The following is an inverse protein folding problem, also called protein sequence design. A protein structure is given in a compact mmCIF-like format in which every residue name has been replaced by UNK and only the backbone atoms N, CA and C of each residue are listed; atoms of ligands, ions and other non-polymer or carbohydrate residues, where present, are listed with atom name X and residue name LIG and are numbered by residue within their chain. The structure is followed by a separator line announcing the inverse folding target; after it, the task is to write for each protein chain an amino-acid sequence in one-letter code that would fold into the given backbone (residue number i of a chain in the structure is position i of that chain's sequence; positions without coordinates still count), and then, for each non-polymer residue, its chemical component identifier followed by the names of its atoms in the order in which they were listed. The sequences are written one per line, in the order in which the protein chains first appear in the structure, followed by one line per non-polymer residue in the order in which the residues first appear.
data_IF_197516591212
#
_entry.id   IF_197516591212
#
_cell.length_a   1.000
_cell.length_b   1.000
_cell.length_c   1.000
_cell.angle_alpha   90.00
_cell.angle_beta   90.00
_cell.angle_gamma   90.00
#
_symmetry.space_group_name_H-M   'P 1'
#
loop_
_entity.id
_entity.type
_entity.pdbx_description
1 polymer ?
#
# COMPACT_ATOMS: atom_id res chain seq x y z
N UNK A 1 2.08 -9.76 14.64
CA UNK A 1 3.49 -9.12 14.57
C UNK A 1 3.78 -8.30 13.17
N UNK A 2 3.81 -8.66 12.53
CA UNK A 2 4.50 -8.19 11.17
C UNK A 2 4.65 -6.54 11.43
N UNK A 3 2.92 -6.29 11.52
CA UNK A 3 2.29 -4.83 11.66
C UNK A 3 3.12 -4.07 12.31
N UNK A 4 3.47 -4.79 13.66
CA UNK A 4 3.75 -3.92 15.03
C UNK A 4 5.35 -3.91 14.91
N UNK A 5 6.05 -4.97 14.36
CA UNK A 5 7.32 -4.53 13.98
C UNK A 5 7.87 -3.23 12.79
N UNK A 6 6.88 -3.66 11.65
CA UNK A 6 7.24 -2.65 10.97
C UNK A 6 6.71 -1.17 11.60
N UNK A 7 6.08 -1.07 12.37
CA UNK A 7 5.14 0.03 12.68
C UNK A 7 6.51 1.12 13.62
N UNK A 8 7.23 0.40 14.50
CA UNK A 8 8.28 0.53 15.34
C UNK A 8 9.38 0.98 14.78
N UNK A 9 9.87 0.16 13.47
CA UNK A 9 11.11 0.12 12.43
C UNK A 9 11.00 1.50 11.66
N UNK A 10 9.86 2.10 10.94
CA UNK A 10 9.44 3.31 10.89
C UNK A 10 9.39 4.38 11.50
N UNK A 11 8.69 4.01 12.77
CA UNK A 11 8.85 5.17 13.84
C UNK A 11 9.91 5.61 13.93
N UNK A 12 10.74 4.53 14.37
CA UNK A 12 12.11 4.60 14.57
C UNK A 12 13.10 5.35 13.55
N UNK A 13 13.11 4.90 12.45
CA UNK A 13 13.37 5.92 11.43
C UNK A 13 13.46 7.01 10.95
N UNK A 14 12.05 7.59 11.34
CA UNK A 14 11.68 8.72 11.21
C UNK A 14 11.99 9.63 12.23
N UNK A 15 12.15 8.88 13.84
CA UNK A 15 12.31 9.94 14.65
C UNK A 15 13.90 9.87 14.73
N UNK A 16 14.61 9.05 14.22
CA UNK A 16 16.86 9.57 13.90
C UNK A 16 16.55 10.28 12.71
N UNK A 17 15.81 10.74 12.05
CA UNK A 17 15.77 11.47 10.71
C UNK A 17 15.65 13.05 11.27
N UNK A 18 14.79 13.26 12.30
CA UNK A 18 14.07 14.59 12.38
C UNK A 18 15.10 14.98 13.80
N UNK A 19 15.41 13.97 14.37
CA UNK A 19 16.21 14.60 15.74
C UNK A 19 17.77 14.94 15.75
N UNK A 20 18.14 15.75 15.94
CA UNK A 20 19.51 16.80 15.79
C UNK A 20 20.83 15.54 16.28
N UNK A 21 20.34 14.19 16.22
CA UNK A 21 21.57 13.61 15.96
C UNK A 21 22.56 13.80 14.62
N UNK A 22 21.58 14.23 12.98
CA UNK A 22 22.43 14.04 12.21
C UNK A 22 23.66 16.05 12.47
N UNK A 23 23.29 16.21 13.81
CA UNK A 23 24.58 17.44 13.87
C UNK A 23 25.71 16.76 14.37
N UNK A 24 25.66 15.58 14.58
CA UNK A 24 27.20 14.81 15.13
C UNK A 24 27.64 13.92 13.92
N UNK A 25 29.01 14.34 12.82
CA UNK A 25 29.10 13.98 11.61
C UNK A 25 30.85 14.28 11.40
N UNK A 26 31.38 13.39 10.60
CA UNK A 26 32.45 14.10 10.43
C UNK A 26 32.73 14.73 9.59
N UNK A 27 33.71 15.83 9.37
CA UNK A 27 33.97 16.71 8.26
C UNK A 27 35.33 16.10 7.39
N UNK A 28 34.71 16.14 6.19
CA UNK A 28 35.80 15.24 4.90
C UNK A 28 35.92 16.00 4.08
N UNK A 29 37.69 16.07 3.80
CA UNK A 29 37.61 17.06 2.87
C UNK A 29 37.38 16.72 1.63
N UNK A 30 36.28 16.71 0.91
CA UNK A 30 35.99 16.15 -0.35
C UNK A 30 37.00 17.57 -1.34
N UNK A 31 36.82 16.95 -2.86
CA UNK A 31 37.59 17.85 -3.89
C UNK A 31 37.28 18.68 -4.02
N UNK A 32 36.06 19.66 -3.48
CA UNK A 32 35.02 20.45 -3.60
C UNK A 32 34.96 21.44 -1.96
N UNK A 33 36.04 20.91 -1.08
CA UNK A 33 35.71 21.40 0.23
C UNK A 33 35.40 20.92 1.11
N UNK A 34 35.08 21.21 2.36
CA UNK A 34 35.05 20.61 3.38
C UNK A 34 33.38 19.75 3.35
N UNK A 35 33.55 18.70 3.27
CA UNK A 35 31.89 18.61 3.46
C UNK A 35 31.70 17.42 4.53
N UNK A 36 30.43 17.66 5.41
CA UNK A 36 29.96 17.09 6.53
C UNK A 36 29.07 15.99 6.17
N UNK A 37 29.84 14.81 6.67
CA UNK A 37 28.61 13.55 6.65
C UNK A 37 28.26 13.77 8.06
N UNK A 38 27.26 13.21 8.51
CA UNK A 38 26.42 12.87 9.42
C UNK A 38 26.62 11.52 9.87
N UNK A 39 27.02 11.21 11.29
CA UNK A 39 27.15 9.60 11.49
C UNK A 39 25.77 8.86 11.42
N UNK A 40 24.44 9.91 11.46
CA UNK A 40 23.20 9.26 11.53
C UNK A 40 22.00 9.94 10.52
N UNK A 41 21.81 9.07 9.88
CA UNK A 41 20.89 9.85 8.87
C UNK A 41 19.46 8.79 8.89
N UNK A 42 18.06 9.09 9.01
CA UNK A 42 17.03 8.51 8.81
C UNK A 42 17.32 7.99 7.40
N UNK A 43 17.10 6.48 7.77
CA UNK A 43 17.09 5.39 6.56
C UNK A 43 16.09 6.36 5.20
N UNK A 44 14.70 6.45 5.82
CA UNK A 44 13.42 6.94 5.31
C UNK A 44 13.26 8.17 4.30
N UNK A 45 14.69 8.82 4.33
CA UNK A 45 15.18 10.03 3.47
C UNK A 45 15.83 9.73 2.42
N UNK A 46 15.46 8.28 1.81
CA UNK A 46 16.09 8.01 0.83
C UNK A 46 14.49 7.24 0.27
N UNK A 47 14.62 7.63 -0.45
CA UNK A 47 13.39 7.15 -1.53
C UNK A 47 13.53 5.59 -2.30
N UNK A 48 15.02 5.24 -2.12
CA UNK A 48 14.98 3.90 -2.47
C UNK A 48 14.60 3.04 -1.08
N UNK A 49 14.73 3.12 0.04
CA UNK A 49 14.57 2.53 1.21
C UNK A 49 13.22 2.51 1.17
N UNK A 50 12.55 3.87 1.01
CA UNK A 50 10.89 3.92 1.21
C UNK A 50 10.34 2.65 -0.11
N UNK A 51 10.84 2.71 -1.00
CA UNK A 51 10.13 1.99 -2.10
C UNK A 51 10.61 1.04 -2.06
N UNK A 52 11.45 0.33 -1.21
CA UNK A 52 12.08 -1.02 -1.24
C UNK A 52 10.74 -1.36 -0.21
N UNK A 53 10.41 -0.73 1.29
CA UNK A 53 9.65 -0.86 2.22
C UNK A 53 8.34 -0.86 1.41
N UNK A 54 8.15 0.02 0.46
CA UNK A 54 6.18 -0.23 -0.30
C UNK A 54 6.39 -1.55 -1.12
N UNK A 55 7.64 -2.09 -1.69
CA UNK A 55 7.48 -2.93 -2.67
C UNK A 55 7.42 -4.38 -1.68
N UNK A 56 8.29 -4.64 -0.32
CA UNK A 56 8.35 -5.77 0.51
C UNK A 56 6.48 -5.62 1.25
N UNK A 57 5.67 -4.97 1.42
CA UNK A 57 4.72 -4.72 2.08
C UNK A 57 3.76 -5.41 1.00
N UNK A 58 3.36 -4.93 -0.20
CA UNK A 58 2.88 -5.26 -1.10
C UNK A 58 2.86 -6.13 -2.01
N UNK A 59 4.13 -7.04 -1.79
CA UNK A 59 4.41 -8.40 -2.35
C UNK A 59 4.31 -9.36 -1.69
N UNK A 60 4.66 -9.14 0.04
CA UNK A 60 4.24 -10.01 1.14
C UNK A 60 2.64 -10.12 1.29
N UNK A 61 1.88 -9.01 1.32
CA UNK A 61 0.56 -8.91 1.12
C UNK A 61 0.10 -10.20 -0.15
N UNK A 62 0.66 -10.38 -1.24
CA UNK A 62 0.43 -10.88 -2.24
C UNK A 62 0.71 -12.26 -2.23
N UNK A 63 2.07 -12.34 -1.70
CA UNK A 63 2.32 -14.21 -1.08
C UNK A 63 2.04 -14.28 -0.18
N UNK A 64 1.36 -13.85 1.32
CA UNK A 64 0.38 -13.85 2.14
C UNK A 64 -1.01 -14.55 1.17
N UNK A 65 -1.33 -13.90 0.27
CA UNK A 65 -2.69 -14.04 -0.26
C UNK A 65 -2.69 -15.36 -1.53
N UNK A 66 -1.59 -15.67 -1.54
CA UNK A 66 -1.34 -16.74 -2.70
C UNK A 66 -1.43 -18.17 -1.69
N UNK A 67 -0.94 -18.45 -0.35
CA UNK A 67 -0.93 -19.27 0.39
C UNK A 67 -2.20 -19.37 1.05
N UNK A 68 -2.82 -18.22 1.13
CA UNK A 68 -4.36 -18.40 2.29
C UNK A 68 -5.26 -19.21 1.14
N UNK A 69 -5.51 -18.47 -0.52
CA UNK A 69 -6.53 -18.77 -1.05
C UNK A 69 -6.16 -19.90 -2.05
N UNK A 70 -5.23 -19.63 -2.46
CA UNK A 70 -4.07 -21.09 -3.72
C UNK A 70 -4.00 -20.07 -5.03
N UNK A 71 -2.65 -20.27 -5.33
CA UNK A 71 -1.95 -19.91 -6.74
C UNK A 71 -3.00 -19.91 -7.58
N UNK A 72 -3.88 -20.72 -7.74
CA UNK A 72 -4.67 -20.67 -9.15
C UNK A 72 -5.36 -19.51 -9.16
N UNK A 73 -6.24 -19.15 -7.71
CA UNK A 73 -6.91 -18.54 -7.83
C UNK A 73 -6.59 -17.36 -7.63
N UNK A 74 -4.93 -16.62 -7.13
CA UNK A 74 -4.68 -15.66 -7.12
C UNK A 74 -4.30 -15.08 -8.70
N UNK A 75 -3.67 -16.01 -9.37
CA UNK A 75 -3.58 -15.66 -10.69
C UNK A 75 -4.62 -15.66 -11.55
N UNK A 76 -5.59 -16.03 -11.48
CA UNK A 76 -6.84 -15.96 -12.31
C UNK A 76 -7.62 -14.43 -11.69
N UNK A 77 -7.32 -14.10 -10.30
CA UNK A 77 -8.05 -12.50 -10.11
C UNK A 77 -6.96 -11.76 -10.96
N UNK A 78 -6.08 -11.48 -11.35
CA UNK A 78 -5.35 -10.54 -12.30
C UNK A 78 -5.75 -11.03 -13.48
N UNK A 79 -5.63 -12.50 -14.56
CA UNK A 79 -5.85 -12.46 -15.58
C UNK A 79 -6.91 -13.09 -16.29
N UNK A 80 -7.81 -13.17 -15.15
CA UNK A 80 -9.26 -13.61 -15.42
C UNK A 80 -9.45 -14.50 -16.42
N UNK A 81 -8.68 -15.56 -16.79
CA UNK A 81 -8.26 -16.90 -17.97
C UNK A 81 -9.77 -17.57 -17.74
N UNK A 82 -10.48 -17.61 -17.04
CA UNK A 82 -11.61 -18.27 -16.66
C UNK A 82 -12.79 -18.04 -17.91
N UNK A 83 -12.80 -16.26 -17.77
CA UNK A 83 -13.52 -15.77 -19.07
C UNK A 83 -13.26 -15.81 -20.00
N UNK A 84 -11.90 -15.73 -20.53
CA UNK A 84 -11.23 -15.67 -21.37
C UNK A 84 -11.09 -16.98 -22.25
N UNK A 85 -10.99 -18.47 -21.50
CA UNK A 85 -11.31 -19.83 -21.94
C UNK A 85 -12.99 -19.57 -21.95
N UNK A 86 -13.97 -18.81 -21.08
CA UNK A 86 -15.20 -19.32 -21.52
C UNK A 86 -15.61 -18.99 -22.70
N UNK A 87 -15.01 -17.53 -23.25
CA UNK A 87 -15.85 -16.89 -24.31
C UNK A 87 -15.72 -17.87 -25.75
N UNK A 88 -14.91 -18.55 -25.72
CA UNK A 88 -14.79 -19.82 -27.08
C UNK A 88 -15.98 -20.58 -26.86
N UNK A 89 -16.30 -21.09 -25.53
CA UNK A 89 -17.21 -21.88 -25.84
C UNK A 89 -18.83 -21.53 -25.07
N UNK A 90 -18.54 -21.06 -24.53
CA UNK A 90 -20.14 -19.79 -23.82
C UNK A 90 -20.76 -18.71 -24.79
N UNK A 91 -20.21 -18.56 -25.79
CA UNK A 91 -20.42 -17.41 -27.20
C UNK A 91 -21.88 -17.82 -27.69
N UNK A 92 -22.01 -19.52 -28.09
CA UNK A 92 -22.57 -19.89 -28.56
C UNK A 92 -24.39 -19.82 -27.97
N UNK A 93 -24.10 -19.68 -26.31
CA UNK A 93 -25.58 -20.13 -25.54
C UNK A 93 -25.81 -18.73 -25.00
N UNK A 94 -24.77 -17.72 -24.37
CA UNK A 94 -25.19 -16.75 -24.15
C UNK A 94 -24.43 -15.60 -24.66
N UNK A 95 -25.43 -14.89 -25.05
CA UNK A 95 -24.38 -13.23 -26.39
C UNK A 95 -24.49 -12.49 -25.26
N UNK A 96 -24.86 -12.52 -24.11
CA UNK A 96 -24.39 -11.45 -22.88
C UNK A 96 -22.65 -11.52 -22.21
N UNK A 97 -22.01 -12.60 -23.13
CA UNK A 97 -20.83 -12.65 -22.70
C UNK A 97 -19.81 -11.80 -23.20
N UNK A 98 -20.31 -11.64 -24.79
CA UNK A 98 -19.50 -10.47 -25.56
C UNK A 98 -19.34 -9.00 -24.89
N UNK A 99 -20.28 -9.24 -23.84
CA UNK A 99 -20.17 -7.30 -23.05
C UNK A 99 -19.34 -7.56 -22.08
N UNK A 100 -19.58 -8.53 -21.49
CA UNK A 100 -18.75 -8.73 -19.69
C UNK A 100 -17.38 -9.19 -19.95
N UNK A 101 -16.89 -9.77 -21.30
CA UNK A 101 -15.57 -10.13 -21.79
C UNK A 101 -14.64 -9.24 -21.47
N UNK A 102 -15.17 -8.05 -22.32
CA UNK A 102 -14.15 -6.55 -22.43
C UNK A 102 -13.87 -6.24 -21.12
N UNK A 103 -15.17 -6.12 -20.27
CA UNK A 103 -15.36 -5.59 -19.35
C UNK A 103 -14.59 -5.91 -17.95
N UNK A 104 -14.56 -7.43 -17.92
CA UNK A 104 -13.36 -8.50 -17.08
C UNK A 104 -12.50 -8.24 -17.46
N UNK A 105 -12.29 -8.23 -18.59
CA UNK A 105 -10.63 -7.57 -18.79
C UNK A 105 -9.90 -6.28 -18.14
N UNK A 106 -10.57 -5.13 -18.73
CA UNK A 106 -10.36 -4.29 -18.56
C UNK A 106 -10.25 -3.93 -16.57
N UNK A 107 -11.47 -4.98 -16.08
CA UNK A 107 -11.06 -5.06 -14.37
C UNK A 107 -9.37 -5.89 -14.09
N UNK A 108 -9.41 -6.34 -14.97
CA UNK A 108 -8.12 -7.49 -14.15
C UNK A 108 -6.77 -6.80 -14.77
N UNK A 109 -7.05 -5.93 -15.64
CA UNK A 109 -5.56 -4.43 -15.94
C UNK A 109 -5.74 -3.32 -14.77
N UNK A 110 -7.09 -2.79 -14.42
CA UNK A 110 -7.42 -2.05 -13.39
C UNK A 110 -6.53 -2.52 -12.12
N UNK A 111 -6.79 -3.78 -11.34
CA UNK A 111 -6.13 -4.13 -10.40
C UNK A 111 -4.84 -4.38 -10.62
N UNK A 112 -4.26 -4.42 -11.51
CA UNK A 112 -2.75 -4.54 -12.13
C UNK A 112 -2.16 -3.11 -11.69
N UNK A 113 -2.61 -1.95 -12.35
CA UNK A 113 -2.47 -0.78 -12.33
C UNK A 113 -2.50 -0.37 -10.66
N UNK A 114 -3.72 -0.86 -10.06
CA UNK A 114 -3.55 -0.84 -8.66
C UNK A 114 -2.49 -1.15 -7.87
N UNK A 115 -2.02 -2.79 -7.83
CA UNK A 115 -1.28 -2.47 -7.25
C UNK A 115 0.13 -1.92 -7.26
N UNK A 116 0.51 -1.65 -8.43
CA UNK A 116 1.71 -0.23 -8.62
C UNK A 116 1.19 0.79 -8.10
N UNK A 117 0.26 1.21 -8.23
CA UNK A 117 -0.59 2.35 -6.99
C UNK A 117 -0.32 2.55 -6.08
N UNK A 118 -0.07 1.26 -5.16
CA UNK A 118 -0.21 0.77 -3.76
C UNK A 118 1.20 1.17 -3.42
N UNK A 119 2.19 0.35 -4.08
CA UNK A 119 3.44 0.87 -3.86
C UNK A 119 4.03 2.36 -4.15
N UNK A 120 3.70 2.81 -4.92
CA UNK A 120 4.21 4.10 -5.29
C UNK A 120 3.27 5.08 -4.03
N UNK A 121 1.95 4.69 -3.74
CA UNK A 121 1.10 5.97 -2.66
C UNK A 121 1.78 5.57 -1.38
N UNK A 122 1.94 4.35 -1.29
CA UNK A 122 2.85 3.93 0.36
C UNK A 122 4.31 4.58 -0.06
N UNK A 123 4.88 4.58 -0.51
CA UNK A 123 6.35 4.91 -0.88
C UNK A 123 6.50 6.45 -0.43
N UNK A 124 5.85 7.02 -2.21
CA UNK A 124 5.90 8.93 -1.86
C UNK A 124 5.49 9.38 -0.91
N UNK A 125 4.35 8.43 0.13
CA UNK A 125 3.91 9.10 1.63
C UNK A 125 4.87 8.76 2.49
N UNK A 126 5.71 7.73 2.51
CA UNK A 126 6.61 7.86 3.33
C UNK A 126 7.91 8.85 3.48
N UNK A 127 8.44 9.32 1.90
CA UNK A 127 9.61 9.68 1.65
C UNK A 127 9.05 11.05 1.65
N UNK A 128 7.82 11.37 1.42
CA UNK A 128 7.57 12.70 1.16
C UNK A 128 7.35 13.48 2.45
N UNK A 129 6.84 12.93 3.31
CA UNK A 129 6.82 13.38 4.69
C UNK A 129 7.86 13.64 5.38
N UNK A 130 9.09 12.81 5.39
CA UNK A 130 10.10 12.64 6.01
C UNK A 130 11.10 14.03 5.09
N UNK A 131 10.81 13.93 3.85
CA UNK A 131 11.78 14.90 3.25
C UNK A 131 11.63 16.01 3.19
N UNK A 132 9.64 16.87 3.28
CA UNK A 132 9.08 17.58 3.59
C UNK A 132 9.78 18.36 4.87
N UNK A 133 9.30 17.41 6.05
CA UNK A 133 9.78 17.96 7.20
C UNK A 133 10.96 18.53 7.26
N UNK A 134 12.47 17.75 6.70
CA UNK A 134 13.50 17.78 6.13
C UNK A 134 14.15 19.54 6.16
N UNK A 135 13.37 19.50 5.05
CA UNK A 135 13.43 20.67 3.86
C UNK A 135 12.49 21.52 4.87
N UNK A 136 11.72 21.51 5.24
CA UNK A 136 10.78 22.75 6.69
C UNK A 136 11.85 23.10 7.55
N UNK A 137 12.27 22.44 8.52
CA UNK A 137 13.14 22.50 9.59
C UNK A 137 14.33 22.98 9.08
N UNK A 138 14.88 22.95 8.05
CA UNK A 138 16.87 23.35 7.41
C UNK A 138 15.90 25.06 7.08
N UNK A 139 15.17 24.77 6.48
CA UNK A 139 14.05 26.68 5.59
C UNK A 139 14.15 27.47 7.13
N UNK A 140 13.16 26.77 8.16
CA UNK A 140 13.14 27.96 9.44
C UNK A 140 14.06 27.85 10.02
N UNK A 141 15.32 26.72 10.22
CA UNK A 141 16.39 27.20 10.96
C UNK A 141 17.27 28.52 10.46
N UNK A 142 17.02 28.76 8.93
CA UNK A 142 17.90 29.75 8.41
C UNK A 142 16.98 30.69 8.67
N UNK A 143 16.03 30.78 8.69
CA UNK A 143 15.27 32.34 8.99
C UNK A 143 15.20 33.10 10.42
N UNK A 144 15.35 31.79 11.33
CA UNK A 144 15.45 32.29 12.83
C UNK A 144 15.81 30.87 13.29
N UNK A 145 17.30 30.82 13.77
CA UNK A 145 17.67 29.96 14.33
C UNK A 145 17.48 28.77 14.72
N UNK A 146 16.86 29.65 16.12
CA UNK A 146 16.74 29.06 17.57
C UNK A 146 15.54 28.60 18.22
N UNK A 147 14.34 29.53 17.54
CA UNK A 147 13.37 29.30 18.36
C UNK A 147 11.71 29.18 17.45
N UNK A 148 12.17 29.57 16.46
CA UNK A 148 10.71 28.65 15.02
C UNK A 148 11.26 27.23 14.90
N UNK A 149 12.42 26.71 14.86
CA UNK A 149 12.67 25.50 14.58
C UNK A 149 11.66 24.72 15.10
N UNK A 150 11.92 24.96 16.63
CA UNK A 150 11.42 24.18 17.71
C UNK A 150 10.05 23.47 17.72
N UNK A 151 8.48 24.70 17.69
CA UNK A 151 7.13 24.23 17.11
C UNK A 151 7.35 23.00 15.92
N UNK A 152 8.12 23.12 14.94
CA UNK A 152 7.75 22.48 14.10
C UNK A 152 8.86 21.11 14.12
N UNK A 153 10.13 21.15 14.83
CA UNK A 153 10.23 20.04 15.02
C UNK A 153 9.12 18.81 15.68
N UNK A 154 8.20 19.48 17.27
CA UNK A 154 7.83 18.68 17.95
C UNK A 154 6.54 18.63 16.93
N UNK A 155 5.85 18.82 16.08
CA UNK A 155 4.76 18.64 14.77
C UNK A 155 5.10 17.74 13.96
N UNK A 156 7.13 17.78 13.29
CA UNK A 156 7.26 16.38 13.04
C UNK A 156 7.03 14.93 13.40
N UNK A 157 7.54 15.37 15.00
CA UNK A 157 7.72 14.64 15.51
C UNK A 157 6.68 13.76 15.95
N UNK A 158 5.23 14.46 15.80
CA UNK A 158 4.10 14.29 16.05
C UNK A 158 3.63 13.24 14.85
N UNK A 159 3.93 13.93 13.37
CA UNK A 159 3.09 13.99 12.15
C UNK A 159 4.29 12.22 11.80
N UNK A 160 5.80 11.71 12.42
CA UNK A 160 6.15 10.81 12.50
C UNK A 160 5.50 9.86 13.21
N UNK A 161 4.72 9.36 14.18
CA UNK A 161 4.13 8.35 14.56
C UNK A 161 2.93 8.29 14.10
N UNK A 162 1.93 9.39 13.33
CA UNK A 162 1.19 9.39 12.81
C UNK A 162 0.92 8.31 11.51
N UNK A 163 2.40 8.90 11.05
CA UNK A 163 2.51 7.64 9.42
C UNK A 163 3.28 6.86 9.50
N UNK A 164 4.04 6.31 10.92
CA UNK A 164 4.15 5.06 10.64
C UNK A 164 2.73 4.52 11.57
N UNK A 165 1.72 4.49 12.33
CA UNK A 165 1.06 4.13 12.57
C UNK A 165 -0.41 3.72 10.98
N UNK A 166 0.11 4.97 10.28
CA UNK A 166 -0.97 4.96 8.80
C UNK A 166 -0.58 3.33 7.81
N UNK A 167 0.57 3.54 8.12
CA UNK A 167 1.49 2.38 7.34
C UNK A 167 1.39 1.43 7.64
N UNK A 168 1.45 1.00 9.18
CA UNK A 168 0.91 -0.01 9.45
C UNK A 168 -0.39 -0.75 9.39
N UNK A 169 -1.28 0.19 9.46
CA UNK A 169 -2.83 -0.27 9.47
C UNK A 169 -2.99 -0.72 8.19
N UNK A 170 -2.73 -0.08 6.85
CA UNK A 170 -2.88 0.04 5.51
C UNK A 170 -1.59 -1.30 5.15
N UNK A 171 -0.51 -1.58 5.81
CA UNK A 171 -0.03 -3.13 5.54
C UNK A 171 -1.07 -3.62 6.48
N UNK A 172 -1.62 -4.00 7.43
CA UNK A 172 -2.99 -4.91 7.92
C UNK A 172 -4.13 -5.19 6.94
N UNK A 173 -4.33 -4.08 6.57
CA UNK A 173 -5.71 -3.99 5.35
C UNK A 173 -4.97 -4.66 4.47
N UNK A 174 -4.03 -4.39 3.61
CA UNK A 174 -3.65 -5.05 2.53
C UNK A 174 -3.22 -7.17 2.81
N UNK A 175 -2.79 -6.80 3.70
CA UNK A 175 -2.60 -8.42 4.51
C UNK A 175 -4.53 -9.17 4.18
N UNK A 176 -5.07 -8.58 5.12
CA UNK A 176 -6.97 -8.92 4.70
C UNK A 176 -6.97 -9.04 3.99
N UNK A 177 -7.09 -8.44 2.78
CA UNK A 177 -7.68 -7.97 1.26
C UNK A 177 -7.13 -9.17 0.36
N UNK A 178 -5.55 -9.52 0.77
CA UNK A 178 -4.77 -10.41 0.00
C UNK A 178 -5.61 -11.61 0.76
N UNK A 179 -5.74 -11.94 1.67
CA UNK A 179 -6.35 -12.89 2.20
C UNK A 179 -8.03 -13.42 2.21
N UNK A 180 -8.57 -12.32 1.66
CA UNK A 180 -9.97 -12.92 1.51
C UNK A 180 -10.08 -13.57 0.05
N UNK A 181 -11.14 -14.05 0.30
CA UNK A 181 -11.56 -14.73 -0.82
C UNK A 181 -12.58 -14.09 -1.60
N UNK A 182 -12.25 -13.80 -3.30
CA UNK A 182 -13.51 -12.94 -3.65
C UNK A 182 -14.67 -13.45 -4.11
N UNK A 183 -14.42 -15.05 -3.79
CA UNK A 183 -15.74 -15.28 -4.35
C UNK A 183 -17.22 -14.96 -3.82
N UNK A 184 -17.58 -13.58 -2.45
CA UNK A 184 -18.56 -13.85 -2.13
C UNK A 184 -19.22 -12.34 -3.06
N UNK A 185 -19.31 -12.20 -4.16
CA UNK A 185 -19.32 -12.09 -5.21
C UNK A 185 -20.98 -12.47 -6.22
N UNK A 186 -21.30 -13.85 -5.38
CA UNK A 186 -22.68 -14.16 -5.94
C UNK A 186 -23.78 -13.91 -5.73
N UNK A 187 -24.23 -12.68 -6.47
CA UNK A 187 -25.64 -11.80 -6.21
C UNK A 187 -26.84 -12.51 -5.36
N UNK A 188 -26.53 -11.54 -3.75
CA UNK A 188 -28.10 -12.41 -2.95
C UNK A 188 -29.37 -12.25 -3.77
N UNK A 189 -29.43 -11.53 -4.74
CA UNK A 189 -31.23 -11.57 -5.26
C UNK A 189 -31.03 -12.83 -5.89
N UNK A 190 -30.00 -13.67 -6.30
CA UNK A 190 -30.99 -15.24 -7.31
C UNK A 190 -31.48 -16.22 -6.02
N UNK A 191 -30.90 -16.41 -4.98
CA UNK A 191 -31.03 -17.47 -4.05
C UNK A 191 -32.16 -17.36 -3.49
N UNK A 192 -32.57 -15.84 -2.86
CA UNK A 192 -34.02 -15.57 -2.51
C UNK A 192 -35.29 -15.40 -3.31
N UNK A 193 -35.01 -15.09 -4.42
CA UNK A 193 -36.46 -15.07 -5.54
C UNK A 193 -36.70 -16.41 -5.90
N UNK A 194 -35.86 -17.42 -6.03
CA UNK A 194 -35.73 -19.12 -6.49
C UNK A 194 -36.69 -19.80 -4.93
N UNK A 195 -36.53 -18.83 -3.89
CA UNK A 195 -36.99 -19.93 -2.28
C UNK A 195 -38.43 -19.55 -2.26
N UNK A 196 -38.17 -17.62 -2.43
CA UNK A 196 -39.94 -17.32 -2.43
C UNK A 196 -40.74 -17.33 -4.27
N UNK A 197 -40.55 -18.15 -4.96
CA UNK A 197 -41.19 -18.57 -6.10
C UNK A 197 -41.76 -19.82 -5.30
N UNK A 198 -40.37 -20.65 -5.11
CA UNK A 198 -40.86 -22.26 -4.40
C UNK A 198 -42.06 -22.40 -3.80
N UNK A 199 -41.75 -20.98 -2.73
CA UNK A 199 -42.72 -21.41 -1.21
C UNK A 199 -44.29 -20.60 -1.66
N UNK A 200 -44.49 -19.74 -2.66
CA UNK A 200 -45.47 -19.51 -3.31
C UNK A 200 -45.76 -20.48 -4.28
N UNK A 201 -45.81 -20.96 -5.00
CA UNK A 201 -45.75 -22.36 -5.50
C UNK A 201 -46.61 -23.16 -4.85
N UNK A 202 -45.82 -23.71 -3.66
CA UNK A 202 -46.29 -24.78 -2.38
C UNK A 202 -47.90 -23.79 -1.63
N UNK A 203 -47.90 -22.79 -1.62
CA UNK A 203 -49.09 -22.18 -1.19
C UNK A 203 -50.50 -22.22 -1.84
N UNK A 204 -49.99 -22.29 -3.67
CA UNK A 204 -51.01 -21.95 -4.51
C UNK A 204 -51.33 -23.61 -5.10
N UNK A 205 -50.61 -24.56 -4.20
CA UNK A 205 -51.03 -25.95 -4.73
C UNK A 205 -51.90 -27.03 -3.26
#
# INVERSE_FOLDING_TARGET
PIAISVFFFILINNWFGILPLGGFGLLEQGKEGLAFIPFVRGGTADINTTVALAVMAVLGANIFGVFSIGLWKTFNKYVNLKVLGGIFTKIRHEPTIIIVAPITFFVGLIEIVGEFAKVASLSFRLFGNVFAGEVLLVSMAALVAYIIPIPFLFLELLVGVIQALIFSILLVVYFTIGASDHDEHEPVHAGGEKELVRELVKELA
#
